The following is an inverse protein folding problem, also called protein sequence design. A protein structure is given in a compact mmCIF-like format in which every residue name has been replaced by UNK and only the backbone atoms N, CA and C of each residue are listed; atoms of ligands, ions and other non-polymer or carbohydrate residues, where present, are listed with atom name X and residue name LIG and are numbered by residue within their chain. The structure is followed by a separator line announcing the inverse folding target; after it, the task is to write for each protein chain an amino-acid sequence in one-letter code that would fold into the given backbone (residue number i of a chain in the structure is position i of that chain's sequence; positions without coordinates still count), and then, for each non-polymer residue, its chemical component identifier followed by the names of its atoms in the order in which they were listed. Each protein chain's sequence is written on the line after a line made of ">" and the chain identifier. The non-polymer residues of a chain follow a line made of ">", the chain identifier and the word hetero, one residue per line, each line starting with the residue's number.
data_IF_221662901677
#
_entry.id   IF_221662901677
#
_cell.length_a   1.000
_cell.length_b   1.000
_cell.length_c   1.000
_cell.angle_alpha   90.00
_cell.angle_beta   90.00
_cell.angle_gamma   90.00
#
_symmetry.space_group_name_H-M   'P 1'
#
loop_
_entity.id
_entity.type
_entity.pdbx_description
1 polymer ?
#
# COMPACT_ATOMS: atom_id res chain seq x y z
N UNK A 1 -7.11 -37.48 24.95
CA UNK A 1 -6.50 -36.47 24.13
C UNK A 1 -7.99 -35.46 23.92
N UNK A 2 -7.83 -34.30 24.54
CA UNK A 2 -8.12 -32.82 24.28
C UNK A 2 -8.41 -32.85 22.64
N UNK A 3 -9.61 -32.64 22.38
CA UNK A 3 -9.90 -31.81 20.99
C UNK A 3 -10.08 -30.29 21.06
N UNK A 4 -9.55 -29.79 19.84
CA UNK A 4 -8.59 -28.70 19.80
C UNK A 4 -9.95 -28.05 19.64
N UNK A 5 -10.09 -26.44 20.13
CA UNK A 5 -11.10 -25.60 20.57
C UNK A 5 -11.45 -25.25 18.82
N UNK A 6 -13.35 -26.13 18.87
CA UNK A 6 -13.97 -25.89 17.79
C UNK A 6 -15.02 -23.95 18.00
N UNK A 7 -13.95 -22.96 17.06
CA UNK A 7 -14.58 -21.48 17.00
C UNK A 7 -16.03 -21.58 16.64
N UNK A 8 -16.33 -23.02 15.60
CA UNK A 8 -17.43 -22.97 14.88
C UNK A 8 -18.38 -23.43 15.48
N UNK A 9 -17.93 -24.55 16.42
CA UNK A 9 -19.14 -25.11 17.09
C UNK A 9 -20.93 -24.31 17.52
N UNK A 10 -21.86 -24.91 17.74
CA UNK A 10 -23.07 -24.30 17.81
C UNK A 10 -22.55 -23.53 19.71
N UNK A 11 -21.96 -23.79 20.29
CA UNK A 11 -21.81 -23.61 21.70
C UNK A 11 -20.71 -22.51 21.40
N UNK A 12 -19.77 -22.22 20.82
CA UNK A 12 -18.97 -21.53 20.96
C UNK A 12 -18.90 -19.99 19.93
N UNK A 13 -19.59 -20.32 19.09
CA UNK A 13 -19.86 -18.98 17.61
C UNK A 13 -20.38 -18.17 17.93
N UNK A 14 -21.18 -18.38 18.31
CA UNK A 14 -21.90 -16.79 19.55
C UNK A 14 -21.32 -15.86 20.44
N UNK A 15 -20.13 -16.53 20.98
CA UNK A 15 -18.71 -15.61 21.67
C UNK A 15 -18.08 -15.08 21.05
N UNK A 16 -17.40 -15.57 19.65
CA UNK A 16 -16.58 -15.00 18.75
C UNK A 16 -17.41 -14.13 17.82
N UNK A 17 -18.92 -14.34 17.50
CA UNK A 17 -19.03 -13.71 16.03
C UNK A 17 -19.30 -12.52 15.99
N UNK A 18 -18.88 -11.36 15.06
CA UNK A 18 -19.09 -10.55 15.69
C UNK A 18 -18.27 -9.48 16.22
N UNK A 19 -17.38 -10.08 16.87
CA UNK A 19 -16.66 -9.89 18.27
C UNK A 19 -15.28 -8.38 17.30
N UNK A 20 -14.82 -9.04 16.03
CA UNK A 20 -13.57 -8.40 15.46
C UNK A 20 -14.23 -7.34 14.05
N UNK A 21 -15.67 -7.40 14.14
CA UNK A 21 -16.31 -6.72 13.27
C UNK A 21 -16.08 -4.90 13.35
N UNK A 22 -16.31 -4.48 14.83
CA UNK A 22 -16.13 -2.82 14.84
C UNK A 22 -15.12 -2.89 14.76
N UNK A 23 -13.53 -3.41 14.94
CA UNK A 23 -11.94 -3.39 14.40
C UNK A 23 -11.96 -3.28 14.03
N UNK A 24 -12.40 -4.27 12.98
CA UNK A 24 -12.03 -4.11 11.45
C UNK A 24 -12.39 -3.52 10.70
N UNK A 25 -13.62 -2.88 10.84
CA UNK A 25 -13.87 -1.28 10.24
C UNK A 25 -13.36 -0.33 10.80
N UNK A 26 -12.41 -0.06 11.66
CA UNK A 26 -11.78 1.14 11.78
C UNK A 26 -10.39 0.79 11.11
N UNK A 27 -9.86 -0.74 11.08
CA UNK A 27 -8.22 -1.04 10.30
C UNK A 27 -8.94 -0.37 9.16
N UNK A 28 -10.02 -1.31 8.39
CA UNK A 28 -10.02 -0.51 7.06
C UNK A 28 -10.18 0.65 6.49
N UNK A 29 -10.79 2.14 7.70
CA UNK A 29 -10.58 3.11 7.67
C UNK A 29 -9.70 3.22 7.16
N UNK A 30 -8.48 3.09 8.25
CA UNK A 30 -6.99 3.52 8.76
C UNK A 30 -6.29 3.14 7.40
N UNK A 31 -6.35 1.73 6.85
CA UNK A 31 -5.34 1.64 5.16
C UNK A 31 -6.07 1.81 4.31
N UNK A 32 -7.10 2.59 4.57
CA UNK A 32 -7.97 2.44 2.90
C UNK A 32 -9.04 3.51 3.37
N UNK A 33 -8.99 5.14 4.03
CA UNK A 33 -9.94 5.73 4.16
C UNK A 33 -11.42 5.68 3.28
N UNK A 34 -11.19 5.75 1.60
CA UNK A 34 -12.29 6.16 0.72
C UNK A 34 -12.75 4.63 0.15
N UNK A 35 -12.30 3.34 0.62
CA UNK A 35 -13.01 2.05 0.75
C UNK A 35 -14.17 2.40 1.93
N UNK A 36 -15.41 1.25 1.12
CA UNK A 36 -16.32 0.81 2.46
C UNK A 36 -16.41 -0.78 2.32
N UNK A 37 -15.97 -1.29 3.54
CA UNK A 37 -16.30 -2.82 3.34
C UNK A 37 -17.37 -2.78 4.01
N UNK A 38 -18.20 -3.76 3.23
CA UNK A 38 -19.47 -4.75 3.40
C UNK A 38 -19.61 -5.50 4.84
N UNK A 39 -20.72 -5.21 5.42
CA UNK A 39 -20.53 -5.91 6.81
C UNK A 39 -20.12 -7.82 6.48
N UNK A 40 -20.63 -8.42 5.16
CA UNK A 40 -20.26 -10.16 5.30
C UNK A 40 -18.70 -10.38 5.07
N UNK A 41 -18.16 -8.93 4.50
CA UNK A 41 -17.09 -9.27 4.19
C UNK A 41 -16.01 -8.91 5.34
N UNK A 42 -16.37 -8.32 6.42
CA UNK A 42 -15.68 -8.04 7.61
C UNK A 42 -16.12 -9.17 8.22
N UNK A 43 -17.20 -10.12 8.30
CA UNK A 43 -17.36 -11.22 8.98
C UNK A 43 -17.09 -12.28 8.57
N UNK A 44 -16.01 -12.54 7.17
CA UNK A 44 -15.62 -13.38 6.47
C UNK A 44 -13.99 -12.73 6.95
N UNK A 45 -13.48 -12.18 7.06
CA UNK A 45 -12.22 -11.89 7.69
C UNK A 45 -12.19 -11.62 8.83
N UNK A 46 -13.31 -12.16 9.76
CA UNK A 46 -13.16 -12.55 11.01
C UNK A 46 -12.89 -14.10 11.04
N UNK A 47 -13.58 -14.52 9.92
CA UNK A 47 -13.35 -16.58 10.02
C UNK A 47 -12.05 -16.66 9.92
N UNK A 48 -11.49 -16.13 8.61
CA UNK A 48 -9.73 -16.00 8.75
C UNK A 48 -9.04 -15.90 10.17
N UNK A 49 -9.40 -14.54 10.67
CA UNK A 49 -8.74 -14.67 12.20
C UNK A 49 -8.98 -15.57 12.88
N UNK A 50 -10.03 -16.34 13.32
CA UNK A 50 -10.25 -17.35 14.06
C UNK A 50 -10.08 -18.88 13.74
N UNK A 51 -9.88 -18.77 12.34
CA UNK A 51 -9.29 -19.49 11.71
C UNK A 51 -7.37 -19.59 11.61
N UNK A 52 -6.90 -18.53 11.83
CA UNK A 52 -5.58 -18.36 11.99
C UNK A 52 -5.27 -18.66 13.50
N UNK A 53 -5.98 -17.90 14.21
CA UNK A 53 -6.28 -18.07 15.91
C UNK A 53 -6.08 -19.52 16.16
N UNK A 54 -6.65 -20.31 15.93
CA UNK A 54 -6.79 -21.82 15.91
C UNK A 54 -5.75 -22.08 15.70
N UNK A 55 -5.39 -22.03 14.05
CA UNK A 55 -4.32 -23.10 13.97
C UNK A 55 -2.42 -22.56 14.62
N UNK A 56 -2.51 -21.40 15.53
CA UNK A 56 -1.60 -20.75 16.27
C UNK A 56 -1.95 -21.43 17.62
N UNK A 57 -3.18 -22.15 17.97
CA UNK A 57 -3.22 -22.37 19.78
C UNK A 57 -3.33 -23.89 19.21
N UNK A 58 -3.97 -24.79 18.63
CA UNK A 58 -3.56 -26.16 18.37
C UNK A 58 -2.38 -26.62 19.49
N UNK A 59 -1.26 -26.09 19.36
CA UNK A 59 -0.04 -26.75 19.18
C UNK A 59 -0.09 -25.88 20.85
N UNK A 60 -1.07 -25.60 21.81
CA UNK A 60 -0.89 -25.30 23.19
C UNK A 60 0.43 -24.65 23.61
N UNK A 61 0.86 -23.15 23.11
CA UNK A 61 1.95 -22.62 23.44
C UNK A 61 1.87 -22.09 25.09
N UNK A 62 3.38 -22.40 25.39
CA UNK A 62 2.38 -21.60 27.37
C UNK A 62 3.64 -20.62 27.08
N UNK A 63 4.81 -20.54 26.74
CA UNK A 63 5.50 -19.27 26.70
C UNK A 63 5.35 -18.25 25.36
N UNK A 64 6.02 -17.36 25.51
CA UNK A 64 6.26 -16.49 24.01
C UNK A 64 7.35 -17.29 23.09
N UNK A 65 7.82 -17.40 23.56
CA UNK A 65 8.93 -18.31 22.59
C UNK A 65 8.01 -19.50 21.79
N UNK A 66 7.41 -20.29 22.55
CA UNK A 66 6.63 -21.31 21.82
C UNK A 66 5.85 -20.73 20.82
N UNK A 67 5.21 -19.35 21.12
CA UNK A 67 4.70 -18.85 19.74
C UNK A 67 4.64 -18.10 19.09
N UNK A 68 6.16 -17.82 18.89
CA UNK A 68 7.64 -16.98 18.13
C UNK A 68 7.79 -17.83 17.44
N UNK A 69 8.33 -19.71 17.90
CA UNK A 69 8.27 -20.71 17.13
C UNK A 69 7.40 -20.94 15.95
N UNK A 70 5.85 -21.05 17.01
CA UNK A 70 4.55 -21.78 15.90
C UNK A 70 4.96 -20.68 14.76
N UNK A 71 4.53 -19.23 14.77
CA UNK A 71 4.96 -18.59 14.10
C UNK A 71 5.87 -18.57 12.92
N UNK A 72 7.29 -18.66 12.97
CA UNK A 72 8.07 -19.55 12.32
C UNK A 72 7.66 -20.41 11.24
N UNK A 73 7.25 -21.31 11.99
CA UNK A 73 6.89 -22.71 11.24
C UNK A 73 5.86 -22.51 10.57
N UNK A 74 4.55 -21.46 10.97
CA UNK A 74 3.32 -21.37 9.97
C UNK A 74 3.19 -20.61 8.87
N UNK A 75 4.09 -19.07 9.19
CA UNK A 75 4.41 -18.39 8.70
C UNK A 75 4.85 -17.94 7.06
N UNK A 76 4.81 -17.51 6.04
CA UNK A 76 5.78 -17.82 4.91
C UNK A 76 6.88 -16.62 5.23
N UNK A 77 8.46 -17.00 5.07
CA UNK A 77 9.46 -16.21 4.96
C UNK A 77 8.94 -14.90 3.65
N UNK A 78 9.17 -13.45 4.40
CA UNK A 78 9.75 -12.71 5.46
C UNK A 78 8.54 -12.58 6.60
N UNK A 79 7.18 -13.07 6.33
CA UNK A 79 5.84 -12.18 7.04
C UNK A 79 6.15 -13.17 8.52
N UNK A 80 6.81 -14.02 8.85
CA UNK A 80 7.31 -14.47 9.92
C UNK A 80 7.67 -13.35 10.90
N UNK A 81 9.33 -12.93 10.01
CA UNK A 81 10.00 -12.39 10.60
C UNK A 81 9.13 -10.81 11.35
N UNK A 82 8.77 -10.47 10.34
CA UNK A 82 7.93 -9.26 10.45
C UNK A 82 6.84 -9.37 11.67
N UNK A 83 6.00 -10.19 11.37
CA UNK A 83 5.10 -10.75 12.89
C UNK A 83 6.08 -10.85 13.98
N UNK A 84 6.92 -11.49 14.25
CA UNK A 84 7.94 -11.81 15.33
C UNK A 84 8.45 -10.24 15.98
N UNK A 85 8.78 -9.64 14.95
CA UNK A 85 9.61 -8.16 15.10
C UNK A 85 8.46 -7.62 15.53
N UNK A 86 7.70 -6.96 15.44
CA UNK A 86 6.55 -5.98 16.09
C UNK A 86 5.60 -7.12 17.09
N UNK A 87 6.02 -8.06 17.12
CA UNK A 87 5.16 -8.60 18.97
C UNK A 87 6.50 -8.07 19.72
N UNK A 88 7.67 -8.33 19.14
CA UNK A 88 8.66 -8.60 20.13
C UNK A 88 8.47 -6.68 20.73
N UNK A 89 8.39 -6.00 20.13
CA UNK A 89 8.12 -4.13 19.91
C UNK A 89 6.87 -4.17 21.23
N UNK A 90 5.74 -4.96 20.91
CA UNK A 90 4.37 -4.52 22.02
C UNK A 90 5.05 -4.46 23.09
N UNK A 91 5.48 -5.95 23.12
CA UNK A 91 6.09 -6.41 24.63
C UNK A 91 6.91 -5.65 25.16
N UNK A 92 7.61 -5.20 24.26
CA UNK A 92 9.12 -3.73 25.72
C UNK A 92 8.30 -2.83 25.61
N UNK A 93 7.46 -2.09 25.23
CA UNK A 93 6.53 -0.95 24.87
C UNK A 93 5.26 -1.43 26.08
N UNK A 94 5.57 -1.17 27.54
CA UNK A 94 4.42 -1.20 28.36
C UNK A 94 3.56 -0.01 28.28
N UNK A 95 4.05 1.33 27.76
CA UNK A 95 2.88 2.21 27.35
C UNK A 95 3.01 3.04 25.70
N UNK A 96 2.12 2.24 25.07
CA UNK A 96 1.67 3.46 23.79
C UNK A 96 0.31 3.97 23.64
N UNK A 97 0.25 5.11 23.52
CA UNK A 97 -0.57 6.01 23.45
C UNK A 97 -2.28 5.65 23.09
N UNK A 98 -2.45 4.47 22.26
CA UNK A 98 -3.55 4.46 22.23
C UNK A 98 -3.80 2.81 22.48
N UNK A 99 -5.02 2.49 23.37
CA UNK A 99 -5.02 0.90 23.19
C UNK A 99 -5.69 0.44 22.06
N UNK A 100 -5.59 -0.85 22.35
CA UNK A 100 -5.78 -2.24 20.84
C UNK A 100 -7.63 -1.49 20.60
N UNK A 101 -7.77 -1.22 19.15
CA UNK A 101 -8.91 -1.39 18.46
C UNK A 101 -9.77 -2.30 18.45
N UNK A 102 -8.88 -3.91 18.94
CA UNK A 102 -9.43 -4.88 19.38
C UNK A 102 -9.95 -5.63 20.29
N UNK A 103 -10.88 -5.78 20.93
CA UNK A 103 -11.68 -6.44 22.59
C UNK A 103 -10.59 -7.20 23.26
N UNK A 104 -9.85 -6.65 23.24
CA UNK A 104 -8.24 -7.55 24.23
C UNK A 104 -9.02 -8.05 25.30
N UNK A 105 -10.05 -7.36 26.18
CA UNK A 105 -10.61 -7.37 27.49
C UNK A 105 -11.54 -8.45 27.22
N UNK A 106 -12.25 -8.54 25.76
CA UNK A 106 -13.26 -9.47 25.67
C UNK A 106 -12.24 -11.17 25.20
N UNK A 107 -11.36 -11.01 24.63
CA UNK A 107 -10.70 -11.58 23.71
C UNK A 107 -9.72 -12.76 24.77
N UNK A 108 -9.06 -11.93 25.63
CA UNK A 108 -8.52 -12.57 26.62
C UNK A 108 -9.28 -13.71 27.55
N UNK A 109 -10.62 -13.49 28.46
CA UNK A 109 -10.98 -14.41 29.15
C UNK A 109 -11.38 -15.53 28.20
N UNK A 110 -11.66 -15.16 26.62
CA UNK A 110 -11.98 -16.59 26.16
C UNK A 110 -11.23 -17.53 25.38
N UNK A 111 -9.94 -16.84 25.33
CA UNK A 111 -8.54 -17.99 25.08
C UNK A 111 -8.09 -18.65 26.52
N UNK A 112 -8.40 -17.65 27.51
CA UNK A 112 -8.20 -18.00 29.11
C UNK A 112 -8.64 -19.43 29.46
N UNK A 113 -9.95 -19.17 28.97
CA UNK A 113 -10.91 -20.06 29.71
C UNK A 113 -11.41 -21.84 28.64
N UNK A 114 -10.96 -21.38 27.88
CA UNK A 114 -11.38 -22.59 26.14
C UNK A 114 -10.73 -22.81 25.87
N UNK A 115 -9.11 -22.29 25.33
CA UNK A 115 -8.23 -22.52 24.68
C UNK A 115 -7.07 -22.98 25.23
N UNK A 116 -6.47 -22.75 26.87
CA UNK A 116 -5.53 -23.30 27.00
C UNK A 116 -4.99 -22.32 28.85
N UNK A 117 -4.56 -23.65 29.54
CA UNK A 117 -4.60 -23.46 31.11
C UNK A 117 -3.26 -22.17 31.69
N UNK A 118 -3.99 -21.57 32.43
CA UNK A 118 -3.40 -20.64 33.31
C UNK A 118 -1.99 -19.39 33.58
N UNK A 119 -1.39 -20.00 32.69
CA UNK A 119 0.28 -19.26 32.45
C UNK A 119 0.21 -18.98 30.75
N UNK A 120 -0.71 -18.27 30.15
CA UNK A 120 -0.15 -18.40 29.04
C UNK A 120 -0.93 -16.75 29.07
N UNK A 121 -0.75 -15.90 29.50
CA UNK A 121 -1.59 -14.58 29.65
C UNK A 121 -0.52 -13.03 29.90
N UNK A 122 0.80 -13.35 30.03
CA UNK A 122 1.74 -12.48 29.53
C UNK A 122 1.85 -12.11 28.24
N UNK A 123 2.38 -13.15 27.35
CA UNK A 123 2.87 -13.46 26.32
C UNK A 123 1.57 -12.96 24.98
N UNK A 124 0.76 -13.55 24.93
CA UNK A 124 -0.92 -13.48 23.90
C UNK A 124 -1.16 -12.47 23.86
N UNK A 125 -1.34 -11.50 25.41
CA UNK A 125 -1.82 -10.43 25.06
C UNK A 125 -1.01 -9.42 24.26
N UNK A 126 0.55 -9.74 23.73
CA UNK A 126 1.53 -9.24 23.40
C UNK A 126 1.85 -9.04 21.79
N UNK A 127 1.67 -10.44 21.56
CA UNK A 127 1.75 -10.78 19.70
C UNK A 127 0.15 -10.72 19.13
N UNK A 128 -0.54 -10.09 19.46
CA UNK A 128 -1.79 -9.66 18.79
C UNK A 128 -1.36 -8.01 18.57
N UNK A 129 -0.92 -7.43 19.57
CA UNK A 129 -0.40 -5.63 19.41
C UNK A 129 0.22 -5.62 18.21
N UNK A 130 -0.11 -5.68 17.12
CA UNK A 130 1.10 -5.86 16.60
C UNK A 130 0.73 -6.40 14.91
N UNK A 131 0.15 -7.17 13.90
CA UNK A 131 -0.15 -7.06 12.88
C UNK A 131 -1.15 -5.68 12.68
N UNK A 132 -1.50 -5.33 12.98
CA UNK A 132 -2.49 -3.99 13.17
C UNK A 132 -1.44 -2.32 13.13
N UNK A 133 -0.22 -2.56 13.41
CA UNK A 133 0.16 -1.01 13.96
C UNK A 133 0.93 -0.51 12.81
N UNK A 134 0.88 -1.16 11.14
CA UNK A 134 0.80 -0.80 9.76
C UNK A 134 0.42 -0.08 9.44
N UNK A 135 -0.86 0.28 9.66
CA UNK A 135 -2.05 1.32 9.05
C UNK A 135 -1.62 2.57 9.70
N UNK A 136 -1.11 3.28 10.64
CA UNK A 136 -0.99 4.32 11.16
C UNK A 136 -0.34 5.37 10.45
N UNK A 137 -0.60 6.39 9.72
CA UNK A 137 -0.29 7.75 8.87
C UNK A 137 -1.41 8.17 8.41
N UNK A 138 -1.61 9.48 9.48
CA UNK A 138 -2.59 10.55 8.96
C UNK A 138 -3.94 10.88 8.72
N UNK A 139 -4.20 11.00 10.06
CA UNK A 139 -5.95 12.08 10.56
C UNK A 139 -5.96 13.45 9.84
N UNK A 140 -6.69 13.15 8.58
CA UNK A 140 -7.51 14.82 8.25
C UNK A 140 -8.71 14.68 7.74
N UNK A 141 -9.90 15.15 8.69
CA UNK A 141 -11.20 14.86 8.54
C UNK A 141 -11.43 15.36 7.06
N UNK A 142 -13.08 14.68 6.78
CA UNK A 142 -13.70 15.22 5.88
C UNK A 142 -14.76 14.96 6.16
N UNK A 143 -16.13 15.57 6.51
CA UNK A 143 -17.41 15.60 6.38
C UNK A 143 -17.72 16.39 4.51
N UNK A 144 -18.90 15.33 4.68
CA UNK A 144 -19.07 15.25 3.04
C UNK A 144 -20.53 14.58 3.29
N UNK A 145 -22.27 15.05 3.45
CA UNK A 145 -23.06 14.78 3.16
C UNK A 145 -23.71 15.68 2.20
N UNK A 146 -24.21 15.31 0.95
CA UNK A 146 -24.92 16.29 0.04
C UNK A 146 -25.01 15.56 -1.49
N UNK A 147 -26.33 14.91 -1.22
CA UNK A 147 -27.79 15.52 -1.95
C UNK A 147 -27.99 15.52 -3.55
N UNK A 148 -28.25 14.44 -4.03
CA UNK A 148 -28.45 14.33 -5.47
C UNK A 148 -29.39 15.72 -6.17
N UNK A 149 -28.88 16.10 -7.22
CA UNK A 149 -29.70 17.33 -7.56
C UNK A 149 -30.02 16.76 -9.38
N UNK A 150 -30.53 16.73 -9.90
CA UNK A 150 -30.56 16.10 -11.57
C UNK A 150 -30.56 17.28 -12.92
N UNK A 151 -29.19 17.48 -12.89
CA UNK A 151 -28.83 18.35 -14.32
C UNK A 151 -27.46 18.21 -14.60
N UNK A 152 -26.11 17.08 -14.90
CA UNK A 152 -25.30 17.43 -15.18
C UNK A 152 -24.69 16.18 -16.29
N UNK A 153 -24.76 16.03 -17.63
CA UNK A 153 -24.62 14.94 -18.56
C UNK A 153 -23.21 15.25 -19.10
N UNK A 154 -22.66 16.76 -19.26
CA UNK A 154 -21.51 17.07 -19.73
C UNK A 154 -20.14 17.17 -18.96
N UNK A 155 -20.86 17.84 -17.74
CA UNK A 155 -20.00 18.92 -16.74
C UNK A 155 -19.86 18.25 -15.79
N UNK A 156 -20.42 16.81 -15.25
CA UNK A 156 -20.39 16.35 -14.26
C UNK A 156 -19.20 14.96 -14.66
N UNK A 157 -18.85 15.15 -16.18
CA UNK A 157 -17.98 13.91 -17.03
C UNK A 157 -16.07 14.40 -16.61
N UNK A 158 -16.53 15.86 -16.83
CA UNK A 158 -15.08 16.55 -16.50
C UNK A 158 -14.64 16.71 -15.37
N UNK A 159 -15.51 16.85 -14.37
CA UNK A 159 -14.68 16.69 -12.67
C UNK A 159 -15.13 15.27 -12.31
N UNK A 160 -15.85 14.13 -13.08
CA UNK A 160 -15.31 12.77 -12.16
C UNK A 160 -14.16 11.98 -13.74
N UNK A 161 -13.88 13.00 -14.45
CA UNK A 161 -12.32 12.86 -15.16
C UNK A 161 -11.46 13.01 -14.27
N UNK A 162 -11.60 14.46 -13.92
CA UNK A 162 -10.33 14.71 -13.05
C UNK A 162 -10.29 13.50 -11.57
N UNK A 163 -11.35 13.49 -11.08
CA UNK A 163 -11.23 12.28 -10.10
C UNK A 163 -10.58 11.52 -10.38
N UNK A 164 -10.66 10.82 -11.54
CA UNK A 164 -9.95 9.80 -12.23
C UNK A 164 -8.60 9.40 -12.43
N UNK A 165 -8.39 10.72 -12.94
CA UNK A 165 -7.41 11.42 -12.97
C UNK A 165 -6.10 11.38 -11.72
N UNK A 166 -6.99 12.28 -10.94
CA UNK A 166 -6.02 12.01 -9.49
C UNK A 166 -5.70 10.82 -8.86
N UNK A 167 -7.49 9.58 -9.16
CA UNK A 167 -6.75 8.54 -8.62
C UNK A 167 -5.72 7.62 -9.39
N UNK A 168 -5.66 7.86 -10.37
CA UNK A 168 -4.90 7.29 -11.73
C UNK A 168 -3.46 7.38 -11.39
N UNK A 169 -3.00 9.15 -10.76
CA UNK A 169 -1.82 9.52 -10.34
C UNK A 169 -1.24 8.82 -9.05
N UNK A 170 -2.57 8.84 -7.67
CA UNK A 170 -1.98 8.40 -7.04
C UNK A 170 -1.57 6.85 -6.62
N UNK A 171 -1.87 5.58 -7.80
CA UNK A 171 -1.80 4.32 -7.98
C UNK A 171 -0.60 4.78 -8.71
N UNK A 172 -0.04 5.32 -9.91
CA UNK A 172 1.23 5.67 -10.42
C UNK A 172 2.17 5.96 -9.18
N UNK A 173 2.39 6.84 -8.38
CA UNK A 173 2.67 7.54 -7.30
C UNK A 173 2.95 6.28 -6.30
N UNK A 174 1.83 4.71 -6.36
CA UNK A 174 2.54 4.04 -5.62
C UNK A 174 3.44 2.79 -6.06
N UNK A 175 3.10 2.86 -7.86
CA UNK A 175 4.28 2.22 -8.58
C UNK A 175 5.49 2.65 -8.55
N UNK A 176 5.64 4.22 -8.73
CA UNK A 176 7.28 4.51 -8.14
C UNK A 176 7.88 4.20 -6.83
N UNK A 177 6.72 4.21 -5.87
CA UNK A 177 7.18 4.48 -4.33
C UNK A 177 7.57 2.64 -4.55
N UNK A 178 7.21 1.76 -4.69
CA UNK A 178 7.33 0.35 -5.15
C UNK A 178 8.85 0.16 -5.98
N UNK A 179 9.06 0.73 -7.00
CA UNK A 179 10.53 0.69 -7.75
C UNK A 179 11.61 1.52 -6.63
N UNK A 180 10.91 2.42 -5.73
CA UNK A 180 12.02 3.21 -5.12
C UNK A 180 12.64 2.59 -4.18
N UNK A 181 11.52 2.40 -3.48
CA UNK A 181 11.57 1.34 -1.45
C UNK A 181 11.98 -0.18 -1.55
N UNK A 182 10.99 -0.61 -2.71
CA UNK A 182 11.26 -2.47 -3.11
C UNK A 182 12.59 -2.68 -3.76
N UNK A 183 12.66 -2.19 -4.86
CA UNK A 183 13.66 -2.31 -5.60
C UNK A 183 15.40 -1.92 -6.23
N UNK A 184 14.88 -0.70 -5.95
CA UNK A 184 16.37 0.19 -5.81
C UNK A 184 16.92 0.56 -4.62
N UNK A 185 16.03 0.30 -3.31
CA UNK A 185 16.59 0.00 -1.84
C UNK A 185 17.77 -0.89 -1.78
N UNK A 186 17.75 -2.05 -2.35
CA UNK A 186 18.63 -3.06 -1.96
C UNK A 186 20.15 -3.03 -2.88
N UNK A 187 20.26 -2.25 -4.30
CA UNK A 187 20.53 -2.05 -4.70
C UNK A 187 21.68 -0.82 -4.28
N UNK A 188 21.19 0.53 -3.24
CA UNK A 188 21.53 1.08 -3.10
C UNK A 188 22.43 1.17 -1.30
N UNK A 189 21.88 0.02 -0.81
CA UNK A 189 22.11 -0.71 0.46
C UNK A 189 23.45 -1.39 0.60
N UNK A 190 23.82 -1.88 -0.65
CA UNK A 190 25.17 -2.44 -0.88
C UNK A 190 26.23 -2.00 -1.88
N UNK A 191 26.77 -1.32 -1.20
CA UNK A 191 28.25 -0.43 -2.50
C UNK A 191 28.91 -1.27 -2.45
N UNK A 192 29.66 -2.70 -1.83
CA UNK A 192 30.42 -3.42 -2.34
C UNK A 192 30.01 -4.21 -3.90
N UNK A 193 28.33 -4.43 -3.72
CA UNK A 193 28.03 -5.04 -4.95
C UNK A 193 28.07 -4.02 -6.25
N UNK A 194 27.13 -3.10 -5.97
CA UNK A 194 26.52 -2.07 -6.85
C UNK A 194 27.63 -0.75 -7.02
N UNK A 195 28.13 -0.13 -7.67
CA UNK A 195 28.70 1.49 -7.77
C UNK A 195 26.94 2.49 -8.37
N UNK A 196 27.51 3.52 -7.60
CA UNK A 196 26.44 4.26 -8.29
C UNK A 196 25.85 4.62 -9.94
N UNK A 197 27.03 4.19 -10.72
CA UNK A 197 26.78 4.11 -11.94
C UNK A 197 25.82 3.10 -12.52
N UNK A 198 26.18 1.53 -11.91
CA UNK A 198 24.99 0.99 -11.94
C UNK A 198 23.63 0.63 -11.37
N UNK A 199 23.55 1.42 -10.68
CA UNK A 199 22.37 1.81 -10.01
C UNK A 199 21.60 3.13 -10.88
N UNK A 200 22.27 4.39 -11.55
CA UNK A 200 22.03 5.44 -12.39
C UNK A 200 21.92 4.90 -13.84
N UNK A 201 22.77 3.63 -14.35
CA UNK A 201 22.11 2.73 -15.67
C UNK A 201 20.78 2.20 -15.71
N UNK A 202 20.73 1.29 -14.54
CA UNK A 202 19.01 0.83 -14.16
C UNK A 202 17.64 1.32 -13.38
N UNK A 203 18.17 3.10 -12.95
CA UNK A 203 17.29 3.32 -12.51
C UNK A 203 16.42 4.58 -13.21
N UNK A 204 17.96 5.09 -14.26
CA UNK A 204 18.13 7.02 -14.22
C UNK A 204 17.86 7.37 -13.56
N UNK A 205 17.00 8.40 -14.17
CA UNK A 205 16.74 9.87 -13.26
C UNK A 205 15.34 9.66 -12.23
N UNK A 206 14.47 8.00 -12.13
CA UNK A 206 13.03 7.71 -11.37
C UNK A 206 12.82 8.72 -10.12
N UNK A 207 14.00 9.21 -9.56
CA UNK A 207 13.60 10.08 -8.51
C UNK A 207 13.46 11.18 -8.55
N UNK A 208 13.72 11.94 -10.33
CA UNK A 208 12.92 13.42 -10.91
C UNK A 208 11.68 13.09 -11.04
N UNK A 209 11.23 11.84 -11.88
CA UNK A 209 9.69 11.95 -12.03
C UNK A 209 9.08 11.53 -10.87
N UNK A 210 9.41 10.49 -9.78
CA UNK A 210 8.64 10.58 -8.85
C UNK A 210 8.25 12.35 -8.03
N UNK A 211 9.64 13.00 -7.97
CA UNK A 211 9.22 14.10 -7.39
C UNK A 211 8.15 15.18 -8.27
N UNK A 212 8.56 14.82 -9.56
CA UNK A 212 7.39 15.70 -10.67
C UNK A 212 6.27 15.22 -10.29
N UNK A 213 5.90 13.51 -10.25
CA UNK A 213 4.82 13.33 -9.86
C UNK A 213 3.93 13.65 -8.54
N UNK A 214 4.73 13.54 -7.18
CA UNK A 214 4.30 14.41 -5.86
C UNK A 214 4.11 15.97 -6.42
N UNK A 215 4.31 16.69 -7.41
CA UNK A 215 4.17 17.98 -7.53
C UNK A 215 2.74 18.13 -8.10
N UNK A 216 3.09 17.34 -9.34
CA UNK A 216 1.50 17.22 -10.21
C UNK A 216 0.05 16.86 -9.18
N UNK A 217 0.54 16.23 -8.53
CA UNK A 217 -0.61 15.72 -7.75
C UNK A 217 -1.04 16.53 -6.36
N UNK A 218 -0.17 16.84 -6.34
CA UNK A 218 -0.50 18.23 -5.15
C UNK A 218 -0.92 19.11 -5.23
N UNK A 219 -0.64 20.04 -7.04
CA UNK A 219 -1.11 20.88 -7.50
C UNK A 219 -2.94 20.70 -8.15
N UNK A 220 -2.95 19.45 -8.35
CA UNK A 220 -4.48 18.73 -8.64
C UNK A 220 -5.28 19.04 -7.60
N UNK A 221 -4.85 18.15 -6.68
CA UNK A 221 -5.66 18.34 -5.31
C UNK A 221 -6.03 19.45 -4.99
N UNK A 222 -5.18 20.87 -4.52
CA UNK A 222 -5.41 22.19 -4.29
C UNK A 222 -5.88 22.77 -5.06
N UNK A 223 -6.25 22.57 -6.60
CA UNK A 223 -6.61 23.27 -7.28
C UNK A 223 -8.31 22.58 -6.92
N UNK A 224 -8.01 21.01 -6.95
CA UNK A 224 -9.81 20.66 -6.15
C UNK A 224 -10.38 21.24 -4.83
N UNK A 225 -9.33 21.54 -4.12
CA UNK A 225 -9.69 21.87 -2.60
C UNK A 225 -10.31 23.50 -2.82
N UNK A 226 -9.45 24.60 -3.57
CA UNK A 226 -9.31 25.75 -3.66
C UNK A 226 -10.70 26.33 -4.87
N UNK A 227 -11.43 24.97 -5.72
CA UNK A 227 -12.46 25.55 -6.41
C UNK A 227 -13.95 25.36 -5.07
N UNK A 228 -14.49 27.06 -5.37
CA UNK A 228 -15.37 27.21 -4.79
C UNK A 228 -16.72 26.04 -5.52
N UNK A 229 -18.12 26.00 -4.71
CA UNK A 229 -18.47 25.48 -4.96
C UNK A 229 -19.83 25.50 -6.03
N UNK A 230 -19.72 26.81 -6.01
CA UNK A 230 -20.16 27.77 -7.41
C UNK A 230 -19.91 27.46 -8.67
N UNK A 231 -18.20 27.19 -8.89
CA UNK A 231 -17.71 26.42 -10.17
C UNK A 231 -18.26 25.73 -10.31
N UNK A 232 -18.51 25.56 -11.57
CA UNK A 232 -18.92 24.21 -12.65
C UNK A 232 -17.79 23.06 -12.32
N UNK A 233 -16.98 23.13 -12.25
CA UNK A 233 -15.37 22.04 -12.69
C UNK A 233 -14.24 22.93 -12.15
N UNK A 234 -13.15 22.37 -10.86
CA UNK A 234 -12.23 22.16 -11.16
C UNK A 234 -11.35 22.59 -12.05
N UNK A 235 -10.38 23.67 -12.78
CA UNK A 235 -9.93 24.03 -13.54
C UNK A 235 -8.13 23.36 -13.52
N UNK A 236 -8.17 21.85 -13.46
CA UNK A 236 -6.74 21.49 -13.15
C UNK A 236 -5.92 21.68 -14.34
N UNK A 237 -6.60 21.90 -15.87
CA UNK A 237 -5.81 22.25 -16.87
C UNK A 237 -4.68 23.14 -16.72
N UNK A 238 -4.75 23.75 -16.09
CA UNK A 238 -3.24 25.07 -15.97
C UNK A 238 -2.59 24.77 -15.39
N UNK A 239 -2.64 24.18 -14.61
CA UNK A 239 -1.80 23.42 -13.14
C UNK A 239 -0.58 22.79 -14.53
N UNK A 240 -1.24 22.23 -15.39
CA UNK A 240 -0.30 21.40 -17.01
C UNK A 240 0.22 22.29 -17.37
N UNK A 241 -0.02 23.43 -17.89
CA UNK A 241 0.59 24.34 -18.71
C UNK A 241 1.35 25.08 -17.74
N UNK A 242 1.32 25.11 -16.70
CA UNK A 242 2.15 26.19 -16.38
C UNK A 242 3.75 25.01 -16.06
N UNK A 243 3.20 23.61 -15.61
CA UNK A 243 3.93 22.88 -15.96
C UNK A 243 5.35 22.69 -17.58
N UNK A 244 4.46 22.59 -18.36
CA UNK A 244 4.39 22.41 -19.69
C UNK A 244 5.78 23.37 -20.02
N UNK A 245 4.91 24.86 -19.65
CA UNK A 245 5.92 25.94 -19.75
C UNK A 245 7.40 25.77 -19.46
N UNK A 246 7.24 25.45 -18.27
CA UNK A 246 8.47 25.41 -17.04
C UNK A 246 9.62 24.40 -17.67
N UNK A 247 9.27 23.23 -18.76
CA UNK A 247 10.15 22.02 -18.82
C UNK A 247 10.15 21.58 -18.31
N UNK A 248 9.16 21.14 -17.05
CA UNK A 248 9.76 20.01 -16.17
C UNK A 248 8.86 18.97 -16.07
N UNK A 249 8.79 18.44 -17.61
CA UNK A 249 8.35 17.11 -18.35
C UNK A 249 9.70 16.11 -18.78
N UNK A 250 10.97 17.29 -19.05
CA UNK A 250 12.54 16.50 -19.59
C UNK A 250 13.00 15.48 -18.95
N UNK A 251 12.50 14.82 -17.37
CA UNK A 251 12.65 13.87 -17.02
C UNK A 251 12.67 12.76 -17.65
N UNK A 252 11.13 12.74 -18.03
CA UNK A 252 10.43 11.41 -18.85
C UNK A 252 11.15 11.09 -19.74
N UNK A 253 11.72 12.14 -20.93
CA UNK A 253 12.56 11.94 -21.83
C UNK A 253 13.97 11.21 -21.84
N UNK A 254 14.79 11.48 -20.78
CA UNK A 254 15.59 10.85 -20.60
C UNK A 254 15.71 9.57 -19.76
N UNK A 255 14.51 9.32 -18.63
CA UNK A 255 13.94 8.26 -18.76
C UNK A 255 14.21 7.47 -19.90
N UNK A 256 13.00 7.62 -20.56
CA UNK A 256 12.81 7.04 -21.87
C UNK A 256 13.96 6.65 -23.07
N UNK A 257 14.81 7.43 -23.09
CA UNK A 257 16.27 7.09 -23.43
C UNK A 257 16.91 6.33 -22.89
N UNK A 258 17.27 6.05 -21.98
CA UNK A 258 18.23 5.38 -20.80
C UNK A 258 17.66 3.96 -20.82
N UNK A 259 16.01 3.94 -20.61
CA UNK A 259 15.34 2.42 -19.87
C UNK A 259 15.24 1.82 -21.75
N UNK A 260 14.85 2.65 -22.34
CA UNK A 260 14.44 1.87 -24.14
C UNK A 260 15.49 1.96 -24.41
N UNK A 261 17.17 1.92 -24.27
CA UNK A 261 18.51 1.63 -24.68
C UNK A 261 18.62 0.54 -24.82
N UNK A 262 19.11 -0.42 -26.17
CA UNK A 262 19.81 -1.66 -25.68
C UNK A 262 21.49 -2.03 -24.75
N UNK A 263 21.87 -0.27 -24.22
CA UNK A 263 22.77 -0.26 -23.42
C UNK A 263 22.26 -0.92 -22.04
N UNK A 264 20.96 -0.36 -21.76
CA UNK A 264 20.52 -1.21 -20.42
C UNK A 264 20.25 -2.50 -20.34
N UNK A 265 19.14 -3.07 -21.55
CA UNK A 265 19.83 -4.32 -21.27
C UNK A 265 20.73 -5.57 -21.24
N UNK A 266 21.50 -4.95 -21.95
CA UNK A 266 22.80 -5.68 -21.93
C UNK A 266 23.57 -5.42 -20.62
N UNK A 267 23.63 -4.47 -19.73
CA UNK A 267 24.27 -3.96 -18.63
C UNK A 267 23.62 -4.95 -17.33
N UNK A 268 22.00 -4.68 -17.62
CA UNK A 268 21.21 -5.67 -16.91
C UNK A 268 21.77 -7.19 -16.86
N UNK A 269 21.27 -7.41 -17.88
CA UNK A 269 21.60 -8.82 -17.68
C UNK A 269 23.46 -9.27 -17.31
N UNK A 270 24.05 -8.41 -18.01
CA UNK A 270 25.13 -8.86 -17.31
C UNK A 270 25.82 -8.77 -15.65
N UNK A 271 24.80 -8.18 -15.02
CA UNK A 271 24.55 -7.18 -13.75
C UNK A 271 23.96 -8.29 -13.17
N UNK A 272 23.04 -9.19 -13.87
CA UNK A 272 22.07 -10.11 -12.78
C UNK A 272 22.85 -11.61 -13.08
N UNK A 273 23.77 -11.60 -14.26
CA UNK A 273 24.58 -12.94 -14.36
C UNK A 273 25.74 -13.21 -13.09
N UNK A 274 26.30 -11.82 -12.53
CA UNK A 274 27.09 -12.35 -11.57
C UNK A 274 26.40 -12.99 -10.42
N UNK A 275 27.35 -13.89 -9.83
CA UNK A 275 27.23 -14.89 -8.91
C UNK A 275 27.01 -14.63 -7.13
N UNK A 276 27.66 -13.49 -6.96
CA UNK A 276 27.22 -12.77 -5.69
C UNK A 276 26.12 -12.13 -5.85
N UNK A 277 25.36 -11.32 -6.93
CA UNK A 277 24.50 -10.40 -7.05
C UNK A 277 23.46 -11.65 -6.69
N UNK A 278 23.27 -12.74 -7.30
CA UNK A 278 22.07 -13.28 -7.31
C UNK A 278 22.07 -14.03 -6.25
N UNK A 279 23.35 -14.25 -5.44
CA UNK A 279 23.15 -14.57 -3.44
C UNK A 279 22.56 -13.82 -2.98
N UNK A 280 23.34 -12.47 -3.27
CA UNK A 280 22.59 -10.97 -2.69
C UNK A 280 21.14 -11.11 -2.67
N UNK A 281 20.48 -11.11 -3.54
CA UNK A 281 19.22 -10.95 -4.15
C UNK A 281 18.52 -12.00 -3.28
N UNK A 282 18.77 -13.39 -3.49
CA UNK A 282 17.77 -14.32 -2.94
C UNK A 282 17.69 -14.34 -1.42
N UNK A 283 19.08 -13.43 -0.77
CA UNK A 283 19.15 -13.63 0.38
C UNK A 283 18.66 -12.36 0.94
N UNK A 284 17.70 -11.64 0.77
CA UNK A 284 16.97 -10.63 0.28
C UNK A 284 15.14 -11.17 0.98
N UNK A 285 14.66 -11.98 -0.02
CA UNK A 285 13.23 -12.67 0.55
C UNK A 285 13.34 -13.65 -0.76
N UNK A 286 12.44 -14.61 -0.32
CA UNK A 286 12.32 -15.75 -1.67
C UNK A 286 11.71 -15.06 -3.04
N UNK A 287 11.92 -15.46 -3.75
CA UNK A 287 11.82 -15.30 -5.39
C UNK A 287 12.53 -13.83 -5.52
N UNK A 288 12.84 -12.83 -4.62
CA UNK A 288 13.10 -11.57 -4.84
C UNK A 288 13.80 -11.32 -6.08
N UNK A 289 15.08 -12.43 -6.45
CA UNK A 289 15.55 -12.35 -7.82
C UNK A 289 15.20 -12.09 -9.13
N UNK A 290 14.32 -13.15 -9.31
CA UNK A 290 13.13 -13.59 -10.17
C UNK A 290 12.48 -12.17 -10.60
N UNK A 291 12.05 -11.77 -9.15
CA UNK A 291 11.35 -10.30 -9.19
C UNK A 291 12.01 -9.46 -9.98
N UNK A 292 13.12 -9.14 -9.33
CA UNK A 292 14.63 -8.37 -10.17
C UNK A 292 14.67 -8.41 -11.53
N UNK A 293 14.90 -9.69 -12.17
CA UNK A 293 15.21 -10.09 -13.28
C UNK A 293 14.14 -9.84 -14.32
N UNK A 294 12.71 -10.42 -13.75
CA UNK A 294 11.90 -10.43 -14.75
C UNK A 294 10.48 -9.12 -15.14
N UNK A 295 10.03 -8.96 -13.32
CA UNK A 295 9.42 -7.85 -13.34
C UNK A 295 9.60 -6.49 -13.02
N UNK A 296 11.00 -6.37 -12.63
CA UNK A 296 11.82 -4.96 -12.47
C UNK A 296 11.71 -4.18 -13.81
N UNK A 297 12.29 -4.80 -14.79
CA UNK A 297 12.73 -4.18 -16.46
C UNK A 297 10.82 -4.20 -16.91
N UNK A 298 9.87 -4.87 -16.39
CA UNK A 298 8.40 -4.04 -16.51
C UNK A 298 8.13 -3.33 -16.44
N UNK A 299 7.93 -2.60 -15.02
CA UNK A 299 8.00 -1.77 -13.75
C UNK A 299 8.89 -0.50 -14.08
N UNK A 300 9.71 -0.57 -14.78
CA UNK A 300 11.00 0.59 -15.45
C UNK A 300 10.00 0.96 -16.81
N UNK A 301 9.06 0.77 -17.37
CA UNK A 301 8.54 1.26 -18.38
C UNK A 301 7.16 1.73 -18.21
N UNK A 302 7.12 1.49 -16.88
CA UNK A 302 5.36 1.84 -16.42
C UNK A 302 5.62 3.74 -16.08
N UNK A 303 6.99 4.50 -16.23
CA UNK A 303 6.61 6.00 -16.60
C UNK A 303 6.47 6.42 -17.94
N UNK A 304 7.49 5.59 -18.77
CA UNK A 304 7.42 5.73 -20.43
C UNK A 304 5.80 5.72 -20.85
N UNK A 305 4.96 4.83 -20.53
CA UNK A 305 3.70 4.51 -20.89
C UNK A 305 2.66 5.74 -20.06
N UNK A 306 2.81 5.93 -19.03
CA UNK A 306 2.48 7.51 -18.19
C UNK A 306 2.53 8.17 -18.83
N UNK A 307 3.86 8.67 -19.11
CA UNK A 307 4.32 9.79 -20.29
C UNK A 307 3.43 10.14 -21.44
N UNK A 308 3.10 9.17 -22.08
CA UNK A 308 2.22 8.87 -23.26
C UNK A 308 0.82 9.13 -22.72
N UNK A 309 0.34 8.64 -21.40
CA UNK A 309 -0.97 8.79 -21.43
C UNK A 309 -1.38 10.30 -21.09
N UNK A 310 0.04 11.43 -20.45
CA UNK A 310 -0.43 12.34 -20.39
C UNK A 310 -0.47 13.17 -21.55
N UNK A 311 -0.04 13.09 -22.46
CA UNK A 311 -0.50 13.65 -24.07
C UNK A 311 -1.80 13.51 -24.41
N UNK A 312 -2.22 11.67 -24.30
CA UNK A 312 -3.17 11.70 -24.60
C UNK A 312 -4.88 12.77 -24.09
N UNK A 313 -4.11 12.43 -22.53
CA UNK A 313 -5.08 13.36 -22.17
C UNK A 313 -5.48 15.05 -22.40
N UNK A 314 -4.35 15.50 -22.88
CA UNK A 314 -3.87 16.84 -22.63
C UNK A 314 -4.86 17.06 -24.07
N UNK A 315 -4.60 16.31 -24.97
CA UNK A 315 -5.46 16.37 -25.93
C UNK A 315 -6.63 16.40 -26.11
N UNK A 316 -7.70 15.46 -25.14
CA UNK A 316 -8.75 14.92 -24.60
C UNK A 316 -9.34 16.58 -24.25
N UNK A 317 -8.69 16.95 -23.28
CA UNK A 317 -8.97 18.21 -22.36
C UNK A 317 -9.13 19.38 -23.55
N UNK A 318 -8.03 19.45 -24.37
CA UNK A 318 -8.11 20.56 -25.49
C UNK A 318 -9.18 20.49 -26.65
N UNK A 319 -9.69 19.19 -26.95
CA UNK A 319 -11.11 18.75 -27.34
C UNK A 319 -12.29 19.55 -26.73
N UNK A 320 -12.47 19.03 -25.14
CA UNK A 320 -13.68 18.86 -24.43
C UNK A 320 -13.53 21.22 -24.65
N UNK A 321 -12.53 21.30 -24.42
CA UNK A 321 -12.73 22.97 -24.62
C UNK A 321 -12.89 23.43 -25.91
N UNK A 322 -12.69 22.97 -27.23
CA UNK A 322 -13.24 23.31 -28.53
C UNK A 322 -14.43 22.94 -28.73
N UNK A 323 -15.13 21.94 -28.44
CA UNK A 323 -16.93 21.66 -28.18
C UNK A 323 -17.32 22.19 -27.34
N UNK A 324 -16.72 23.42 -26.45
CA UNK A 324 -17.94 24.57 -25.84
C UNK A 324 -18.18 23.98 -24.25
N UNK A 325 -17.87 22.51 -24.13
CA UNK A 325 -17.99 22.11 -22.88
C UNK A 325 -17.49 22.55 -21.94
N UNK A 326 -16.20 23.39 -21.96
CA UNK A 326 -15.47 24.16 -21.13
C UNK A 326 -15.71 25.70 -21.30
N UNK A 327 -16.27 26.45 -20.66
CA UNK A 327 -16.11 27.92 -20.48
C UNK A 327 -15.37 28.46 -19.75
N UNK A 328 -14.30 29.18 -20.16
CA UNK A 328 -13.32 29.83 -19.32
C UNK A 328 -12.21 30.55 -20.15
N UNK A 329 -12.40 32.16 -20.08
CA UNK A 329 -11.29 33.01 -21.47
C UNK A 329 -9.96 33.08 -20.53
N UNK A 330 -9.18 33.02 -21.23
CA UNK A 330 -7.70 33.40 -21.24
C UNK A 330 -7.53 33.95 -19.97
#
# INVERSE_FOLDING_TARGET
>A
MQQPYDFFSEENSPKWRGLFVPALRKVQRQVHPTLSAKEDALFYIEELILQLLNMLCVAQPRTVQDVEERVQKTFPHPIDKWAIADAQSAIEKRRRRNPLLLPVDKIHPLLKVEVCFDHMLISAKQNWEVLMDMFDQDDIGLSCLGDDGPNTTGEQHYYDLVKAEIAEERQYLRELNLILKVFREPFTSNNKLFTACDIEIIFSNILDIHELTVKILGLMEDTVEMTDESSPHPFVGSCFEDLAEEQVFDPYEVCAQDILSPQFHEHFNNLMSRSPVAFYFQSIAEGFKEAVQYVLPQLLLVPIYHCLHYFELLQVVQVLRLKGAVKGTL
#
